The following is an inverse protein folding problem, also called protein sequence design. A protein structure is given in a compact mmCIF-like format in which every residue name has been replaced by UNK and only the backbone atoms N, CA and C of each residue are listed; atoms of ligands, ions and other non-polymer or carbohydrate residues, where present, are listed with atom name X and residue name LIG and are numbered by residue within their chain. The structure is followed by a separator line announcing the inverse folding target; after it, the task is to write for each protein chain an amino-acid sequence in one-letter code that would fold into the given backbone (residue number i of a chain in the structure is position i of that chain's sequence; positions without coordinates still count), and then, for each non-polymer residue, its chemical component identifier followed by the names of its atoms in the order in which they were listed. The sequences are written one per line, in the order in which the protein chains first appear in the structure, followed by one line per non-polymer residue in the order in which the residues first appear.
data_IF_590359840026
#
_entry.id   IF_590359840026
#
_cell.length_a   1.000
_cell.length_b   1.000
_cell.length_c   1.000
_cell.angle_alpha   90.00
_cell.angle_beta   90.00
_cell.angle_gamma   90.00
#
_symmetry.space_group_name_H-M   'P 1'
#
loop_
_entity.id
_entity.type
_entity.pdbx_description
1 polymer ?
#
# COMPACT_ATOMS: atom_id res chain seq x y z
N UNK A 1 3.12 9.46 30.21
CA UNK A 1 3.80 9.71 29.11
C UNK A 1 4.65 8.88 28.01
N UNK A 2 3.01 9.16 26.46
CA UNK A 2 2.74 7.92 25.54
C UNK A 2 4.53 8.36 25.25
N UNK A 3 5.23 6.57 25.08
CA UNK A 3 6.47 6.63 24.64
C UNK A 3 6.69 7.07 22.84
N UNK A 4 8.13 7.11 22.84
CA UNK A 4 8.73 7.35 21.56
C UNK A 4 8.17 6.65 20.11
N UNK A 5 7.64 7.30 19.03
CA UNK A 5 7.97 6.62 18.08
C UNK A 5 9.05 6.30 17.20
N UNK A 6 9.09 4.89 17.02
CA UNK A 6 10.15 4.08 15.93
C UNK A 6 9.53 4.05 14.67
N UNK A 7 10.55 4.52 13.91
CA UNK A 7 10.30 4.14 12.04
C UNK A 7 11.80 3.58 12.10
N UNK A 8 11.80 2.16 11.28
CA UNK A 8 13.08 1.73 10.71
C UNK A 8 12.59 0.73 9.28
N UNK A 9 13.83 1.00 8.43
CA UNK A 9 13.19 -0.29 7.42
C UNK A 9 13.81 -1.95 7.84
N UNK A 10 12.74 -2.26 7.42
CA UNK A 10 13.54 -4.33 7.69
C UNK A 10 13.44 -4.54 5.99
N UNK A 11 14.31 -5.76 5.94
CA UNK A 11 14.07 -6.89 4.72
C UNK A 11 12.87 -7.97 5.21
N UNK A 12 12.06 -8.04 4.88
CA UNK A 12 10.90 -9.18 5.34
C UNK A 12 10.96 -10.42 3.94
N UNK A 13 10.82 -11.72 3.96
CA UNK A 13 10.45 -12.28 3.08
C UNK A 13 9.24 -12.54 3.31
N UNK A 14 8.32 -12.68 2.08
CA UNK A 14 7.06 -13.47 2.05
C UNK A 14 6.77 -14.69 0.86
N UNK A 15 5.68 -15.10 0.97
CA UNK A 15 6.09 -16.29 -0.37
C UNK A 15 4.53 -15.43 -1.14
N UNK A 16 5.02 -15.17 -2.30
CA UNK A 16 4.81 -14.72 -3.57
C UNK A 16 4.43 -15.38 -4.56
N UNK A 17 3.25 -15.49 -5.23
CA UNK A 17 2.40 -15.67 -6.61
C UNK A 17 3.30 -14.72 -7.67
N UNK A 18 3.90 -15.38 -8.57
CA UNK A 18 3.86 -14.46 -9.59
C UNK A 18 3.21 -14.08 -10.67
N UNK A 19 2.93 -13.21 -11.11
CA UNK A 19 2.84 -12.20 -12.33
C UNK A 19 3.04 -13.03 -13.75
N UNK A 20 2.30 -12.51 -14.59
CA UNK A 20 2.83 -12.87 -16.25
C UNK A 20 3.74 -11.33 -16.48
N UNK A 21 4.30 -10.96 -17.60
CA UNK A 21 4.69 -10.31 -18.60
C UNK A 21 3.52 -9.29 -18.30
N UNK A 22 4.00 -7.80 -18.20
CA UNK A 22 2.92 -6.66 -18.92
C UNK A 22 2.96 -6.84 -20.38
N UNK A 23 1.94 -6.35 -20.85
CA UNK A 23 1.33 -6.21 -22.30
C UNK A 23 1.59 -4.60 -22.38
N UNK A 24 2.54 -3.95 -23.43
CA UNK A 24 3.24 -2.83 -23.56
C UNK A 24 2.38 -2.48 -24.61
N UNK A 25 1.33 -2.94 -24.99
CA UNK A 25 0.44 -2.52 -26.23
C UNK A 25 -0.30 -2.13 -25.20
N UNK A 26 -1.05 -0.68 -26.18
CA UNK A 26 -1.97 0.55 -25.29
C UNK A 26 -3.26 -0.09 -25.13
N UNK A 27 -3.52 -0.61 -24.05
CA UNK A 27 -5.33 -1.06 -24.02
C UNK A 27 -6.50 -0.04 -24.16
N UNK A 28 -7.31 -0.15 -24.79
CA UNK A 28 -8.19 0.96 -24.67
C UNK A 28 -9.58 0.33 -24.14
N UNK A 29 -9.45 0.04 -22.62
CA UNK A 29 -10.73 -0.24 -22.19
C UNK A 29 -11.70 0.53 -21.77
N UNK A 30 -12.45 0.89 -22.36
CA UNK A 30 -13.40 2.07 -21.97
C UNK A 30 -14.64 1.44 -21.64
N UNK A 31 -14.75 0.31 -21.13
CA UNK A 31 -15.79 -0.55 -20.59
C UNK A 31 -15.34 -1.68 -19.78
N UNK A 32 -14.87 -1.19 -18.44
CA UNK A 32 -14.63 -2.95 -17.51
C UNK A 32 -16.05 -3.15 -16.92
N UNK A 33 -16.16 -4.48 -16.78
CA UNK A 33 -17.45 -4.81 -16.46
C UNK A 33 -17.39 -5.08 -14.69
N UNK A 34 -15.59 -4.81 -13.76
CA UNK A 34 -15.63 -4.81 -12.70
C UNK A 34 -15.67 -2.80 -12.36
N UNK A 35 -16.30 -3.04 -10.98
CA UNK A 35 -16.34 -1.30 -10.40
C UNK A 35 -16.63 -0.29 -10.90
N UNK A 36 -17.12 0.03 -12.48
CA UNK A 36 -17.46 1.23 -12.66
C UNK A 36 -16.20 1.53 -13.00
N UNK A 37 -15.14 1.33 -13.21
CA UNK A 37 -14.10 2.00 -13.35
C UNK A 37 -13.74 2.20 -14.94
N UNK A 38 -12.90 3.57 -15.21
CA UNK A 38 -12.91 4.20 -16.91
C UNK A 38 -11.23 2.69 -16.84
N UNK A 39 -10.83 1.78 -17.53
CA UNK A 39 -9.49 1.15 -17.95
C UNK A 39 -9.15 1.94 -18.66
N UNK A 40 -8.52 3.72 -18.64
CA UNK A 40 -7.95 4.18 -19.01
C UNK A 40 -6.53 4.24 -18.22
N UNK A 41 -5.78 3.14 -18.45
CA UNK A 41 -4.43 3.43 -17.66
C UNK A 41 -3.16 3.40 -18.50
N UNK A 42 -3.30 4.31 -19.80
CA UNK A 42 -2.08 4.81 -20.34
C UNK A 42 -1.45 5.52 -19.04
N UNK A 43 -0.10 5.94 -19.36
CA UNK A 43 0.47 5.13 -19.98
C UNK A 43 1.07 4.12 -19.79
N UNK A 44 0.91 3.12 -18.93
CA UNK A 44 0.56 2.00 -18.09
C UNK A 44 0.23 0.87 -18.92
N UNK A 45 1.19 -0.19 -19.08
CA UNK A 45 0.89 -1.35 -19.65
C UNK A 45 -0.11 -2.28 -18.62
N UNK A 46 -0.36 -3.29 -19.19
CA UNK A 46 -1.14 -4.51 -18.09
C UNK A 46 -0.94 -5.67 -18.16
N UNK A 47 -1.10 -6.37 -16.85
CA UNK A 47 -0.79 -7.68 -16.65
C UNK A 47 -2.40 -8.61 -16.59
N UNK A 48 -2.19 -9.47 -17.51
CA UNK A 48 -3.90 -10.15 -17.60
C UNK A 48 -3.56 -11.65 -17.60
N UNK A 49 -2.33 -11.78 -16.59
CA UNK A 49 -1.95 -13.48 -16.48
C UNK A 49 -1.55 -13.57 -15.33
N UNK A 50 -1.93 -14.65 -14.33
CA UNK A 50 -0.90 -14.99 -13.29
C UNK A 50 -0.45 -16.25 -13.33
N UNK A 51 0.55 -16.38 -13.34
CA UNK A 51 1.32 -18.02 -13.19
C UNK A 51 1.20 -18.98 -12.80
N UNK A 52 1.14 -18.69 -11.90
CA UNK A 52 0.48 -20.00 -10.56
C UNK A 52 1.56 -20.23 -9.49
N UNK A 53 2.95 -19.97 -10.28
CA UNK A 53 3.95 -20.24 -9.15
C UNK A 53 4.35 -19.65 -7.90
N UNK A 54 5.04 -20.10 -7.35
CA UNK A 54 4.94 -19.32 -6.10
C UNK A 54 6.53 -18.89 -5.39
N UNK A 55 6.91 -18.14 -5.28
CA UNK A 55 8.49 -18.08 -4.58
C UNK A 55 8.37 -17.68 -3.26
N UNK A 56 9.86 -17.38 -2.60
CA UNK A 56 9.75 -16.81 -1.06
C UNK A 56 10.60 -15.25 -2.34
N UNK A 57 9.87 -14.51 -1.75
CA UNK A 57 10.03 -13.06 -2.30
C UNK A 57 10.51 -11.89 -0.68
N UNK A 58 11.68 -11.36 -1.42
CA UNK A 58 12.12 -10.38 -0.36
C UNK A 58 11.39 -9.03 -0.46
N UNK A 59 11.39 -8.41 0.49
CA UNK A 59 10.34 -6.91 0.45
C UNK A 59 10.97 -5.56 1.36
N UNK A 60 11.09 -4.33 0.80
CA UNK A 60 11.79 -3.51 1.75
C UNK A 60 10.26 -3.07 2.88
N UNK A 61 10.25 -3.80 3.60
CA UNK A 61 9.17 -3.50 4.63
C UNK A 61 9.87 -1.76 5.32
N UNK A 62 8.84 -1.34 5.69
CA UNK A 62 9.08 0.17 6.36
C UNK A 62 8.06 -0.07 7.93
N UNK A 63 8.25 0.05 9.15
CA UNK A 63 7.88 -0.28 10.19
C UNK A 63 7.36 1.19 10.87
N UNK A 64 6.38 1.27 11.78
CA UNK A 64 6.00 2.34 12.23
C UNK A 64 5.92 1.80 13.22
N UNK A 65 6.44 1.94 14.58
CA UNK A 65 5.71 1.38 16.55
C UNK A 65 6.08 2.65 16.98
N UNK A 66 4.85 2.54 18.06
CA UNK A 66 4.53 2.91 19.34
C UNK A 66 4.42 1.58 20.46
N UNK A 67 3.90 2.38 21.68
CA UNK A 67 3.50 1.17 23.10
C UNK A 67 2.36 0.81 22.51
N UNK A 68 1.73 0.86 22.00
CA UNK A 68 0.32 0.27 21.40
C UNK A 68 0.03 -0.53 20.14
N UNK A 69 0.96 0.21 19.02
CA UNK A 69 0.65 -0.14 17.74
C UNK A 69 2.04 -0.76 16.98
N UNK A 70 2.13 -1.93 15.97
CA UNK A 70 2.89 -1.67 15.43
C UNK A 70 2.31 -1.86 13.85
N UNK A 71 3.09 -1.21 12.81
CA UNK A 71 2.26 -1.09 11.60
C UNK A 71 3.97 -1.29 10.46
N UNK A 72 2.94 -2.03 9.50
CA UNK A 72 4.21 -2.56 8.30
C UNK A 72 3.42 -1.77 7.42
N UNK A 73 4.48 -1.54 6.55
CA UNK A 73 4.29 -0.79 5.22
C UNK A 73 4.47 -1.66 4.18
N UNK A 74 4.41 -1.69 2.95
CA UNK A 74 5.23 -2.19 1.83
C UNK A 74 5.36 -0.95 0.74
N UNK A 75 6.18 -0.46 0.39
CA UNK A 75 6.36 0.96 -0.60
C UNK A 75 6.33 -0.10 -1.86
N UNK A 76 7.14 -1.39 -2.15
CA UNK A 76 7.09 -2.07 -3.09
C UNK A 76 5.49 -2.80 -3.84
N UNK A 77 4.40 -2.38 -2.58
CA UNK A 77 3.50 -2.92 -3.29
C UNK A 77 1.94 -2.09 -2.72
N UNK A 78 2.49 -0.56 -3.65
CA UNK A 78 1.95 0.71 -3.44
C UNK A 78 1.24 1.14 -2.30
N UNK A 79 2.59 0.95 -1.51
CA UNK A 79 2.73 1.91 -0.32
C UNK A 79 1.81 1.19 0.97
N UNK A 80 1.21 0.27 0.73
CA UNK A 80 -0.06 -0.05 1.41
C UNK A 80 0.25 -0.34 3.14
N UNK A 81 -0.29 0.13 3.76
CA UNK A 81 -0.50 -0.66 4.93
C UNK A 81 -0.72 -2.38 5.20
N UNK A 82 0.75 -3.60 4.69
CA UNK A 82 0.36 -4.94 5.34
C UNK A 82 -0.34 -5.12 5.85
N UNK A 83 0.42 -4.79 7.02
CA UNK A 83 -0.11 -5.13 9.02
C UNK A 83 -0.44 -4.08 9.79
N UNK A 84 -1.07 -4.11 10.21
CA UNK A 84 -1.33 -3.46 11.73
C UNK A 84 -1.89 -4.59 12.76
N UNK A 85 -0.93 -4.22 14.02
CA UNK A 85 -0.80 -5.09 14.86
C UNK A 85 -1.30 -4.04 16.40
N UNK A 86 -2.04 -4.22 17.01
CA UNK A 86 -2.40 -3.84 18.22
C UNK A 86 -1.68 -4.67 19.27
N UNK A 87 -0.48 -4.43 20.43
CA UNK A 87 0.20 -4.71 21.19
C UNK A 87 -0.43 -4.60 22.45
N UNK A 88 -1.78 -3.77 22.77
CA UNK A 88 -2.12 -3.77 23.88
C UNK A 88 -3.08 -5.40 23.96
N UNK A 89 -4.01 -5.66 22.96
CA UNK A 89 -5.13 -6.82 22.43
C UNK A 89 -4.36 -7.81 21.72
N UNK A 90 -3.11 -7.72 21.59
CA UNK A 90 -2.26 -8.80 20.95
C UNK A 90 -2.54 -9.59 19.47
N UNK A 91 -3.56 -8.46 18.94
CA UNK A 91 -4.05 -8.58 17.56
C UNK A 91 -3.59 -7.90 16.80
N UNK A 92 -3.81 -8.53 15.34
CA UNK A 92 -3.99 -7.78 14.02
C UNK A 92 -5.44 -7.10 14.42
N UNK A 93 -5.33 -6.05 13.63
CA UNK A 93 -7.34 -4.79 13.99
C UNK A 93 -6.89 -4.64 12.10
N UNK A 94 -6.11 -5.12 11.59
CA UNK A 94 -6.65 -4.85 9.85
C UNK A 94 -6.25 -6.57 9.43
N UNK A 95 -6.98 -7.27 8.50
CA UNK A 95 -6.64 -7.70 7.92
C UNK A 95 -5.54 -8.31 7.24
N UNK A 96 -4.50 -8.68 7.89
CA UNK A 96 -3.28 -9.06 7.63
C UNK A 96 -3.28 -10.44 6.56
N UNK A 97 -2.54 -10.29 5.46
CA UNK A 97 -2.48 -11.79 4.52
C UNK A 97 -0.67 -12.26 4.40
N UNK A 98 -0.77 -13.40 5.26
CA UNK A 98 0.89 -13.82 5.09
C UNK A 98 1.62 -14.12 4.08
N UNK A 99 0.74 -13.82 2.97
CA UNK A 99 1.39 -13.94 1.63
C UNK A 99 0.84 -13.03 0.43
N UNK A 100 2.06 -12.73 -0.65
CA UNK A 100 1.49 -12.05 -1.65
C UNK A 100 0.60 -12.77 -2.48
N UNK A 101 -0.23 -13.02 -2.62
CA UNK A 101 -0.96 -13.45 -4.02
C UNK A 101 -2.04 -12.54 -4.95
N UNK A 102 -1.49 -11.97 -5.42
CA UNK A 102 -2.57 -11.40 -6.70
C UNK A 102 -3.46 -12.05 -7.82
N UNK A 103 -4.68 -11.55 -7.50
CA UNK A 103 -6.03 -11.12 -8.61
C UNK A 103 -6.08 -10.75 -9.49
N UNK A 104 -6.53 -10.60 -10.37
CA UNK A 104 -6.55 -9.66 -11.84
C UNK A 104 -8.16 -8.81 -11.54
N UNK A 105 -7.73 -7.90 -10.84
CA UNK A 105 -8.97 -7.11 -9.85
C UNK A 105 -8.03 -5.48 -10.01
N UNK A 106 -7.09 -5.38 -10.21
CA UNK A 106 -6.29 -4.27 -10.43
C UNK A 106 -6.65 -3.15 -11.75
N UNK A 107 -6.84 -2.74 -12.18
CA UNK A 107 -6.53 -1.83 -12.66
C UNK A 107 -5.29 -2.29 -14.27
N UNK A 108 -4.09 -2.63 -13.29
CA UNK A 108 -2.98 -2.69 -14.24
C UNK A 108 -3.45 -4.48 -14.39
N UNK A 109 -4.02 -5.06 -13.68
CA UNK A 109 -4.38 -6.24 -13.53
C UNK A 109 -4.15 -6.88 -11.98
N UNK A 110 -2.61 -6.96 -11.77
CA UNK A 110 -2.54 -7.21 -9.85
C UNK A 110 -2.86 -6.59 -9.07
N UNK A 111 -3.83 -7.15 -8.53
CA UNK A 111 -4.38 -6.86 -6.82
C UNK A 111 -4.11 -7.60 -5.79
N UNK A 112 -3.65 -7.19 -4.79
CA UNK A 112 -3.48 -8.63 -3.49
C UNK A 112 -4.35 -7.66 -2.47
N UNK A 113 -5.37 -8.69 -1.57
CA UNK A 113 -6.10 -8.45 -0.55
C UNK A 113 -5.62 -8.41 0.51
N UNK A 114 -6.28 -7.94 1.78
CA UNK A 114 -5.75 -7.57 3.36
C UNK A 114 -5.05 -6.36 2.96
N UNK A 115 -4.65 -5.70 3.84
CA UNK A 115 -4.02 -4.45 4.58
C UNK A 115 -5.35 -3.11 4.68
N UNK A 116 -4.82 -2.00 4.36
CA UNK A 116 -5.48 -0.97 3.79
C UNK A 116 -4.34 -0.51 2.47
N UNK A 117 -5.31 -0.52 1.29
CA UNK A 117 -4.96 0.14 0.08
C UNK A 117 -5.21 1.36 -0.02
N UNK A 118 -4.36 2.28 -0.58
CA UNK A 118 -4.28 3.69 -0.78
C UNK A 118 -4.88 4.16 -2.32
N UNK A 119 -6.02 4.38 -2.60
CA UNK A 119 -7.03 4.19 -4.00
C UNK A 119 -6.87 5.89 -4.66
N UNK A 120 -6.07 6.64 -4.40
CA UNK A 120 -6.21 8.08 -5.03
C UNK A 120 -5.16 7.96 -6.12
N UNK A 121 -5.87 8.16 -7.64
CA UNK A 121 -7.14 9.02 -7.68
C UNK A 121 -8.61 8.34 -8.02
N UNK A 122 -8.47 6.44 -8.02
CA UNK A 122 -9.20 6.15 -8.67
C UNK A 122 -9.46 4.65 -7.54
N UNK A 123 -10.05 3.93 -7.54
CA UNK A 123 -10.90 2.99 -6.61
C UNK A 123 -9.69 1.52 -7.17
N UNK A 124 -8.70 0.72 -6.63
CA UNK A 124 -8.01 0.10 -7.06
C UNK A 124 -7.33 0.61 -7.68
N UNK A 125 -5.87 2.07 -7.42
CA UNK A 125 -5.55 2.90 -7.94
C UNK A 125 -4.47 2.11 -9.18
N UNK A 126 -4.02 2.02 -10.37
CA UNK A 126 -3.19 1.49 -11.47
C UNK A 126 -2.36 1.14 -10.45
N UNK A 127 -0.93 1.73 -10.22
CA UNK A 127 -0.02 2.13 -9.10
C UNK A 127 -0.29 0.59 -7.96
N UNK A 128 -1.20 -0.28 -7.37
CA UNK A 128 -1.56 -0.43 -6.23
C UNK A 128 -0.72 -1.95 -6.30
N UNK A 129 -0.07 -2.03 -7.10
CA UNK A 129 0.74 -3.34 -6.94
C UNK A 129 2.03 -2.88 -7.82
N UNK A 130 2.52 -1.83 -7.68
CA UNK A 130 3.63 -1.30 -7.96
C UNK A 130 4.66 -0.78 -6.90
N UNK A 131 5.85 -0.18 -6.71
CA UNK A 131 6.41 0.44 -5.95
C UNK A 131 6.39 1.89 -5.59
N UNK A 132 5.82 2.32 -4.66
CA UNK A 132 6.24 3.55 -4.76
C UNK A 132 7.18 4.43 -3.87
N UNK A 133 7.57 5.61 -4.14
CA UNK A 133 8.90 6.29 -3.34
C UNK A 133 8.05 6.26 -1.75
N UNK A 134 9.41 6.57 -1.30
CA UNK A 134 8.64 7.11 0.54
C UNK A 134 9.71 7.78 0.91
N UNK A 135 9.51 8.78 1.99
CA UNK A 135 10.79 9.42 2.80
C UNK A 135 10.02 9.12 4.05
N UNK A 136 11.07 9.10 5.45
CA UNK A 136 10.66 9.02 6.38
C UNK A 136 11.33 10.66 7.29
N UNK A 137 10.47 11.59 7.47
CA UNK A 137 10.39 12.92 8.17
C UNK A 137 10.04 12.84 9.26
N UNK A 138 10.60 13.28 11.01
CA UNK A 138 10.39 13.14 12.02
C UNK A 138 9.99 14.91 11.90
N UNK A 139 8.41 14.56 12.50
CA UNK A 139 8.04 16.04 12.76
C UNK A 139 8.47 16.16 14.27
N UNK A 140 8.46 17.91 14.28
CA UNK A 140 8.35 18.65 15.61
C UNK A 140 6.98 17.99 15.82
N UNK A 141 6.67 17.37 17.27
CA UNK A 141 5.64 16.94 18.21
C UNK A 141 5.21 18.79 18.66
N UNK A 142 4.35 18.83 18.68
CA UNK A 142 3.04 18.50 18.57
C UNK A 142 1.19 19.23 17.58
N UNK A 143 1.19 18.25 16.93
CA UNK A 143 -0.31 18.90 16.38
C UNK A 143 -1.06 18.59 17.66
N UNK A 144 -1.43 19.80 18.71
CA UNK A 144 -2.43 19.38 19.38
C UNK A 144 -4.04 19.52 18.66
N UNK A 145 -4.37 18.34 19.44
CA UNK A 145 -6.11 18.17 19.09
C UNK A 145 -6.91 19.66 19.14
N UNK A 146 -6.59 20.59 18.40
CA UNK A 146 -7.39 21.95 18.86
C UNK A 146 -9.05 21.40 18.06
N UNK A 147 -9.75 22.20 18.87
CA UNK A 147 -11.48 21.90 19.04
C UNK A 147 -11.74 22.53 17.71
N UNK A 148 -12.71 22.00 17.37
CA UNK A 148 -13.69 22.54 16.19
C UNK A 148 -13.66 23.93 15.57
N UNK A 149 -12.93 24.43 14.57
CA UNK A 149 -13.43 25.53 13.88
C UNK A 149 -12.07 26.66 14.45
N UNK A 150 -10.78 26.53 13.56
CA UNK A 150 -10.03 27.87 13.22
C UNK A 150 -8.77 26.92 12.30
N UNK A 151 -8.41 27.17 11.28
CA UNK A 151 -7.23 26.80 10.43
C UNK A 151 -5.94 27.45 10.99
N UNK A 152 -5.23 26.62 11.09
CA UNK A 152 -3.41 27.07 10.82
C UNK A 152 -2.97 26.42 9.95
N UNK A 153 -2.10 26.30 9.03
CA UNK A 153 -1.66 25.67 8.02
C UNK A 153 -0.48 24.45 8.36
N UNK A 154 -0.84 23.64 9.00
CA UNK A 154 0.16 21.88 8.95
C UNK A 154 0.13 21.82 7.22
N UNK A 155 0.95 22.66 6.58
CA UNK A 155 1.35 22.71 5.24
C UNK A 155 2.85 22.86 4.98
N UNK A 156 3.34 21.40 5.19
CA UNK A 156 4.66 21.88 4.46
C UNK A 156 4.56 20.68 3.99
N UNK A 157 4.47 21.67 1.80
CA UNK A 157 4.89 21.31 0.85
C UNK A 157 6.68 22.31 0.68
N UNK A 158 7.30 21.41 -0.07
CA UNK A 158 8.51 22.17 -0.95
C UNK A 158 9.74 21.74 -0.16
N UNK A 159 10.40 21.29 -1.49
CA UNK A 159 10.78 21.36 -2.99
C UNK A 159 11.37 19.91 -3.34
#
# INVERSE_FOLDING_TARGET
MYGSVKVWQETITLPTWTTGAEDPNPMFLEKRVYQGSSGNVYPYGVIDTLTGEREMRDYQAVWMENDFIRIMLLPELGGRIHRAYDKVKQRDFVYYNEVVKPALVGLLGPWISGGIEFNWPQHHRPTTFMPVDFSIQRGKTACRPYGWGKRSPCAVYRS
#
